data_IF_363018451304
#
_entry.id   IF_363018451304
#
_cell.length_a   1.000
_cell.length_b   1.000
_cell.length_c   1.000
_cell.angle_alpha   90.00
_cell.angle_beta   90.00
_cell.angle_gamma   90.00
#
_symmetry.space_group_name_H-M   'P 1'
#
loop_
_entity.id
_entity.type
_entity.pdbx_description
1 polymer ?
#
# COMPACT_ATOMS: atom_id res chain seq x y z
N UNK A 1 -31.59 31.99 28.92
CA UNK A 1 -30.20 31.66 28.40
C UNK A 1 -30.40 30.20 27.45
N UNK A 2 -30.53 29.82 26.24
CA UNK A 2 -30.90 28.49 26.20
C UNK A 2 -29.69 28.33 25.65
N UNK A 3 -29.05 27.08 26.15
CA UNK A 3 -28.28 26.43 25.85
C UNK A 3 -28.32 25.82 24.66
N UNK A 4 -27.96 26.51 23.29
CA UNK A 4 -28.22 25.27 22.10
C UNK A 4 -26.40 24.73 21.79
N UNK A 5 -26.64 23.39 22.27
CA UNK A 5 -25.49 22.53 21.30
C UNK A 5 -24.68 22.80 20.41
N UNK A 6 -23.84 23.32 20.20
CA UNK A 6 -23.43 23.89 18.77
C UNK A 6 -22.40 22.09 18.83
N UNK A 7 -22.90 21.39 17.57
CA UNK A 7 -22.21 20.10 17.09
C UNK A 7 -21.18 20.66 15.81
N UNK A 8 -20.02 20.74 16.23
CA UNK A 8 -18.85 21.29 15.01
C UNK A 8 -19.13 19.91 14.73
N UNK A 9 -19.25 19.68 13.36
CA UNK A 9 -19.53 18.56 12.46
C UNK A 9 -17.62 19.12 11.76
N UNK A 10 -16.82 17.99 12.03
CA UNK A 10 -15.63 17.73 11.32
C UNK A 10 -15.70 18.20 9.55
N UNK A 11 -15.16 18.96 9.64
CA UNK A 11 -15.67 19.71 8.12
C UNK A 11 -14.21 19.67 7.59
N UNK A 12 -13.69 18.46 6.49
CA UNK A 12 -12.86 17.75 5.72
C UNK A 12 -13.07 18.72 4.40
N UNK A 13 -13.49 19.74 4.36
CA UNK A 13 -13.85 20.61 3.03
C UNK A 13 -13.04 22.17 2.82
N UNK A 14 -12.31 22.46 4.11
CA UNK A 14 -11.46 24.01 4.42
C UNK A 14 -10.41 23.55 5.05
N UNK A 15 -9.43 24.31 4.70
CA UNK A 15 -8.02 24.15 5.28
C UNK A 15 -7.09 25.09 4.18
N UNK A 16 -7.05 26.64 4.73
CA UNK A 16 -5.83 27.09 4.25
C UNK A 16 -5.19 27.10 5.21
N UNK A 17 -3.89 26.94 5.10
CA UNK A 17 -2.42 27.24 5.88
C UNK A 17 -2.14 26.81 6.94
N UNK A 18 -1.43 25.42 6.84
CA UNK A 18 -1.18 24.78 7.72
C UNK A 18 0.69 24.77 7.62
N UNK A 19 1.80 25.31 8.76
CA UNK A 19 2.84 25.03 8.63
C UNK A 19 3.40 23.90 9.14
N UNK A 20 4.29 23.64 8.03
CA UNK A 20 5.10 22.48 8.06
C UNK A 20 5.14 21.53 9.09
N UNK A 21 4.96 20.97 9.99
CA UNK A 21 5.24 20.00 11.02
C UNK A 21 4.64 18.50 11.05
N UNK A 22 5.42 17.67 10.88
CA UNK A 22 4.68 16.26 11.52
C UNK A 22 3.93 16.32 12.55
N UNK A 23 3.20 16.72 12.75
CA UNK A 23 1.91 16.59 13.90
C UNK A 23 1.11 15.20 14.02
N UNK A 24 1.76 14.88 15.49
CA UNK A 24 1.02 13.75 15.99
C UNK A 24 -0.24 14.28 16.35
N UNK A 25 -1.65 13.71 16.01
CA UNK A 25 -3.08 14.57 16.24
C UNK A 25 -2.79 14.52 17.95
N UNK A 26 -3.42 15.40 18.64
CA UNK A 26 -3.36 15.26 20.26
C UNK A 26 -4.49 14.39 20.48
N UNK A 27 -5.18 14.37 19.48
CA UNK A 27 -6.66 13.87 20.18
C UNK A 27 -6.98 11.93 19.40
N UNK A 28 -5.42 11.46 19.18
CA UNK A 28 -5.92 10.01 19.05
C UNK A 28 -4.93 9.29 20.00
N UNK A 29 -5.83 7.86 20.36
CA UNK A 29 -5.38 6.82 20.86
C UNK A 29 -3.91 6.37 20.07
N UNK A 30 -3.79 6.18 19.29
CA UNK A 30 -2.71 5.78 17.93
C UNK A 30 -1.49 6.63 18.24
N UNK A 31 -0.48 5.92 18.23
CA UNK A 31 1.07 7.36 17.84
C UNK A 31 0.94 7.05 16.25
N UNK A 32 0.19 7.95 15.46
CA UNK A 32 -0.28 8.34 14.64
C UNK A 32 0.93 9.87 14.36
N UNK A 33 1.81 9.61 12.86
CA UNK A 33 2.42 10.58 12.49
C UNK A 33 1.81 11.34 11.16
N UNK A 34 1.34 12.32 11.13
CA UNK A 34 0.40 12.57 9.43
C UNK A 34 1.79 14.20 9.24
N UNK A 35 1.64 13.49 7.88
CA UNK A 35 3.11 14.35 6.98
C UNK A 35 2.13 15.33 5.95
N UNK A 36 2.03 16.14 5.66
CA UNK A 36 1.12 17.02 4.76
C UNK A 36 1.74 17.49 3.60
N UNK A 37 1.50 17.71 1.85
CA UNK A 37 1.47 18.16 1.36
C UNK A 37 2.88 19.08 1.00
N UNK A 38 2.74 20.09 1.90
CA UNK A 38 3.94 21.40 2.27
C UNK A 38 5.17 20.60 2.46
N UNK A 39 5.66 19.58 3.77
CA UNK A 39 6.18 18.49 4.27
C UNK A 39 7.03 17.99 2.80
N UNK A 40 5.92 17.23 1.68
CA UNK A 40 6.69 16.33 0.90
C UNK A 40 7.19 17.20 -0.27
N UNK A 41 6.33 18.25 -0.47
CA UNK A 41 7.00 19.63 -1.26
C UNK A 41 8.50 19.72 -1.03
N UNK A 42 8.77 20.26 -0.14
CA UNK A 42 10.27 20.55 0.55
C UNK A 42 10.94 19.30 0.99
N UNK A 43 10.90 18.36 0.78
CA UNK A 43 11.53 17.14 0.65
C UNK A 43 12.00 16.76 -0.48
N UNK A 44 11.38 17.09 -1.61
CA UNK A 44 11.22 16.54 -2.78
C UNK A 44 11.36 15.59 -2.84
N UNK A 45 10.37 14.72 -2.46
CA UNK A 45 10.33 13.08 -2.67
C UNK A 45 10.08 12.80 -4.09
N UNK A 46 10.71 12.02 -4.47
CA UNK A 46 10.67 11.05 -5.41
C UNK A 46 10.07 9.64 -5.73
N UNK A 47 10.04 9.05 -4.38
CA UNK A 47 8.97 8.08 -3.59
C UNK A 47 8.66 8.10 -2.56
N UNK A 48 7.25 7.50 -2.06
CA UNK A 48 6.94 7.63 -0.41
C UNK A 48 8.22 6.95 0.64
N UNK A 49 8.26 6.20 0.25
CA UNK A 49 9.59 5.67 1.25
C UNK A 49 10.71 6.75 1.56
N UNK A 50 10.39 8.04 0.81
CA UNK A 50 11.71 9.21 1.51
C UNK A 50 11.53 9.54 2.65
N UNK A 51 10.15 9.66 2.80
CA UNK A 51 9.41 10.19 3.92
C UNK A 51 9.80 9.97 5.20
N UNK A 52 10.54 8.61 5.02
CA UNK A 52 11.20 7.67 6.38
C UNK A 52 12.03 8.56 7.24
N UNK A 53 12.98 9.82 6.13
CA UNK A 53 13.45 10.33 6.98
C UNK A 53 13.10 11.47 7.94
N UNK A 54 12.14 11.41 7.64
CA UNK A 54 11.03 12.66 8.68
C UNK A 54 10.87 11.73 10.10
N UNK A 55 10.59 10.18 9.76
CA UNK A 55 10.01 9.55 10.91
C UNK A 55 11.29 9.69 12.17
N UNK A 56 11.37 9.35 13.33
CA UNK A 56 12.19 9.41 14.72
C UNK A 56 12.83 8.09 14.25
N UNK A 57 14.49 8.57 14.28
CA UNK A 57 15.29 7.74 14.09
C UNK A 57 15.55 7.54 12.26
N UNK A 58 14.87 8.04 11.41
CA UNK A 58 14.70 7.93 10.19
C UNK A 58 16.24 8.17 9.39
N UNK A 59 16.57 7.76 8.48
CA UNK A 59 17.57 8.49 7.57
C UNK A 59 17.57 8.86 6.42
N UNK A 60 17.92 10.14 6.01
CA UNK A 60 17.90 10.26 4.72
C UNK A 60 18.33 9.42 3.74
N UNK A 61 18.49 9.10 2.77
CA UNK A 61 18.51 8.12 1.52
C UNK A 61 18.80 9.43 0.45
N UNK A 62 19.32 8.76 -0.75
CA UNK A 62 19.59 9.37 -1.75
C UNK A 62 18.31 8.65 -2.95
N UNK A 63 17.52 9.51 -3.31
CA UNK A 63 16.27 9.14 -4.05
C UNK A 63 16.57 7.80 -4.74
N UNK A 64 16.57 6.87 -5.12
CA UNK A 64 17.05 5.61 -5.97
C UNK A 64 15.87 4.34 -6.40
N UNK A 65 15.16 5.16 -7.77
CA UNK A 65 14.00 4.34 -7.89
C UNK A 65 14.21 2.78 -8.70
N UNK A 66 15.80 2.76 -9.05
CA UNK A 66 16.00 1.30 -9.71
C UNK A 66 16.44 0.62 -9.06
N UNK A 67 16.07 0.59 -7.70
CA UNK A 67 16.29 -0.58 -6.58
C UNK A 67 14.69 -0.54 -5.74
N UNK A 68 14.68 -1.48 -5.10
CA UNK A 68 13.07 -1.64 -4.58
C UNK A 68 13.32 -1.02 -3.42
N UNK A 69 12.19 0.00 -3.10
CA UNK A 69 11.82 1.41 -2.18
C UNK A 69 10.38 0.56 -1.17
N UNK A 70 11.23 0.03 -0.27
CA UNK A 70 10.13 -0.40 0.41
C UNK A 70 10.17 0.29 1.86
N UNK A 71 9.26 0.68 2.39
CA UNK A 71 9.23 1.00 3.31
C UNK A 71 8.43 0.23 4.71
N UNK A 72 9.85 0.27 5.85
CA UNK A 72 10.28 -0.10 6.90
C UNK A 72 9.88 0.83 8.26
N UNK A 73 8.81 0.28 8.66
CA UNK A 73 8.51 0.97 10.47
C UNK A 73 8.72 -0.47 11.69
N UNK A 74 10.11 -0.09 12.41
CA UNK A 74 10.56 -0.92 13.58
C UNK A 74 10.85 -2.14 12.84
N UNK A 75 11.55 -2.06 11.85
CA UNK A 75 12.21 -3.41 11.29
C UNK A 75 13.68 -3.76 12.31
N UNK A 76 14.02 -5.12 12.48
CA UNK A 76 14.59 -5.20 13.53
C UNK A 76 16.11 -5.62 12.58
N UNK A 77 15.88 -5.07 11.13
CA UNK A 77 17.09 -5.21 10.02
C UNK A 77 17.04 -7.17 9.67
N UNK A 78 16.21 -8.01 10.04
CA UNK A 78 16.09 -9.02 9.73
C UNK A 78 15.87 -9.45 8.50
N UNK A 79 16.86 -9.50 7.14
CA UNK A 79 16.27 -10.37 6.24
C UNK A 79 15.46 -11.38 6.13
N UNK A 80 15.54 -12.08 7.08
CA UNK A 80 14.81 -13.23 6.71
C UNK A 80 12.97 -13.26 7.21
N UNK A 81 12.06 -13.34 6.46
CA UNK A 81 11.22 -14.14 5.74
C UNK A 81 10.06 -13.26 6.74
N UNK A 82 9.93 -12.66 7.60
CA UNK A 82 9.39 -11.72 8.69
C UNK A 82 8.95 -9.98 7.58
N UNK A 83 8.92 -9.63 6.86
CA UNK A 83 9.48 -8.75 6.40
C UNK A 83 8.05 -8.29 5.45
N UNK A 84 7.30 -9.30 4.81
CA UNK A 84 6.48 -9.52 4.39
C UNK A 84 4.79 -9.32 4.75
N UNK A 85 5.06 -9.18 6.51
CA UNK A 85 3.87 -9.12 7.71
C UNK A 85 4.31 -7.97 8.23
N UNK A 86 5.38 -6.87 7.85
CA UNK A 86 6.27 -5.68 8.50
C UNK A 86 5.31 -4.64 8.42
N UNK A 87 5.53 -3.86 7.74
CA UNK A 87 4.66 -2.63 7.17
C UNK A 87 3.73 -2.63 6.38
N UNK A 88 2.59 -2.54 6.90
CA UNK A 88 0.97 -2.08 5.38
C UNK A 88 1.74 -0.82 5.23
N UNK A 89 0.81 -0.94 3.84
CA UNK A 89 0.88 0.34 3.26
C UNK A 89 -0.49 0.39 2.19
N UNK A 90 -1.52 1.61 2.52
CA UNK A 90 -2.75 1.67 2.06
C UNK A 90 -2.71 2.99 1.11
N UNK A 91 -3.27 3.24 -0.20
CA UNK A 91 -3.35 4.14 -0.65
C UNK A 91 -4.97 4.39 -1.30
N UNK A 92 -5.61 5.41 -0.06
CA UNK A 92 -7.08 5.54 -0.07
C UNK A 92 -7.90 4.67 -0.01
N UNK A 93 -7.40 3.77 0.56
CA UNK A 93 -8.01 2.71 1.31
C UNK A 93 -7.65 1.21 0.68
N UNK A 94 -7.20 1.23 -0.20
CA UNK A 94 -6.86 0.08 -0.66
C UNK A 94 -5.94 -0.43 -0.51
N UNK A 95 -5.62 -1.51 0.10
CA UNK A 95 -4.25 -1.98 0.67
C UNK A 95 -3.56 -2.45 -0.54
N UNK A 96 -2.08 -2.00 -0.34
CA UNK A 96 -0.91 -2.75 -1.53
C UNK A 96 -0.67 -4.25 -1.08
N UNK A 97 -0.92 -4.71 -2.36
CA UNK A 97 -0.01 -6.40 -1.93
C UNK A 97 1.38 -6.22 -1.96
N UNK A 98 1.96 -7.35 -1.39
CA UNK A 98 3.16 -7.81 -1.41
C UNK A 98 3.70 -9.26 -1.71
N UNK A 99 2.84 -9.94 -2.69
CA UNK A 99 2.90 -10.98 -3.06
C UNK A 99 3.43 -10.85 -4.69
N UNK A 100 3.53 -9.64 -4.98
CA UNK A 100 3.80 -9.24 -6.66
C UNK A 100 5.18 -10.09 -6.73
N UNK A 101 6.04 -10.24 -6.38
CA UNK A 101 7.06 -10.73 -6.53
C UNK A 101 7.65 -11.68 -5.95
N UNK A 102 7.31 -12.87 -6.88
CA UNK A 102 7.63 -14.41 -5.63
C UNK A 102 9.25 -14.32 -5.28
N UNK A 103 9.75 -14.90 -4.27
CA UNK A 103 10.97 -14.38 -4.20
C UNK A 103 11.60 -12.82 -3.18
N UNK A 104 10.83 -12.20 -3.27
CA UNK A 104 10.94 -10.73 -2.85
C UNK A 104 10.23 -10.25 -1.85
N UNK A 105 9.70 -11.00 -0.71
CA UNK A 105 9.00 -10.91 0.36
C UNK A 105 9.61 -9.76 1.42
N UNK A 106 10.07 -9.06 0.63
CA UNK A 106 10.70 -8.13 1.46
C UNK A 106 10.14 -6.77 1.82
N UNK A 107 8.69 -6.60 1.95
CA UNK A 107 7.64 -5.52 1.95
C UNK A 107 6.99 -5.23 0.99
N UNK A 108 5.88 -4.14 0.77
CA UNK A 108 5.43 -3.32 -0.42
C UNK A 108 6.45 -2.71 -1.04
N UNK A 109 6.86 -3.00 -2.46
CA UNK A 109 7.56 -1.78 -2.91
C UNK A 109 6.80 -0.66 -3.25
N UNK A 110 6.87 0.42 -2.95
CA UNK A 110 6.20 1.80 -3.50
C UNK A 110 6.71 2.46 -4.62
N UNK A 111 7.41 2.10 -5.40
CA UNK A 111 7.95 2.78 -6.52
C UNK A 111 6.84 2.93 -7.77
N UNK A 112 5.89 2.34 -7.60
CA UNK A 112 4.41 2.06 -8.47
C UNK A 112 3.64 3.44 -7.88
N UNK A 113 3.55 4.33 -6.99
CA UNK A 113 2.95 5.00 -6.18
C UNK A 113 3.22 6.34 -6.64
N UNK A 114 2.22 7.30 -7.43
CA UNK A 114 2.41 8.72 -7.61
C UNK A 114 2.76 9.64 -6.63
N UNK A 115 3.61 10.15 -6.64
CA UNK A 115 3.78 11.06 -5.37
C UNK A 115 2.98 12.55 -5.50
N UNK A 116 3.00 13.45 -6.88
CA UNK A 116 2.84 14.44 -7.04
C UNK A 116 0.93 14.66 -6.86
N UNK A 117 0.42 13.40 -6.54
CA UNK A 117 -1.37 13.56 -5.97
C UNK A 117 -2.01 13.64 -4.62
N UNK A 118 -0.12 12.91 -3.43
CA UNK A 118 -0.34 12.81 -2.30
C UNK A 118 -0.98 14.18 -1.65
N UNK A 119 -2.08 14.30 -1.09
CA UNK A 119 -2.18 15.09 -0.23
C UNK A 119 -1.57 14.99 1.33
N UNK A 120 -1.66 14.02 1.64
CA UNK A 120 -0.89 13.61 3.41
C UNK A 120 -0.88 12.00 3.19
N UNK A 121 0.47 11.86 4.10
CA UNK A 121 0.66 10.53 4.75
C UNK A 121 0.63 10.17 5.78
N UNK A 122 -0.22 9.49 6.19
CA UNK A 122 0.14 9.15 8.12
C UNK A 122 0.53 7.82 8.17
N UNK A 123 1.60 7.57 9.27
CA UNK A 123 2.10 6.98 9.75
C UNK A 123 1.58 6.49 11.26
N UNK A 124 1.16 5.38 11.03
CA UNK A 124 0.50 4.50 12.55
C UNK A 124 1.61 3.34 12.77
N UNK A 125 2.17 3.74 14.18
CA UNK A 125 3.30 3.15 14.79
C UNK A 125 2.80 2.63 16.30
N UNK A 126 1.50 2.95 16.83
CA UNK A 126 1.24 2.15 18.19
C UNK A 126 0.27 0.25 17.75
N UNK A 127 -0.43 0.84 18.75
CA UNK A 127 -1.14 -0.94 18.57
C UNK A 127 -2.64 0.26 17.70
N UNK A 128 -2.45 -0.75 16.27
CA UNK A 128 -3.41 -0.19 15.47
C UNK A 128 -4.97 -0.41 16.22
N UNK A 129 -5.86 0.05 15.43
CA UNK A 129 -7.31 -0.12 15.55
C UNK A 129 -7.84 -2.08 15.49
N UNK A 130 -8.56 -1.89 15.63
CA UNK A 130 -9.05 -3.27 15.73
C UNK A 130 -9.76 -3.92 14.00
N UNK A 131 -9.84 -2.07 13.55
CA UNK A 131 -10.11 -2.34 12.30
C UNK A 131 -9.17 -3.11 11.04
N UNK A 132 -7.77 -2.66 11.30
CA UNK A 132 -6.67 -3.48 10.42
C UNK A 132 -6.65 -4.76 10.72
N UNK A 133 -6.22 -5.63 10.45
CA UNK A 133 -5.57 -6.85 10.02
C UNK A 133 -4.13 -7.16 9.62
N UNK A 134 -3.65 -8.21 9.82
CA UNK A 134 -2.40 -8.41 8.92
C UNK A 134 -1.44 -7.21 9.12
N UNK A 135 -1.14 -6.80 10.23
CA UNK A 135 -0.44 -5.75 10.84
C UNK A 135 0.96 -6.30 12.17
N UNK A 136 1.67 -6.39 11.80
CA UNK A 136 3.28 -6.54 12.55
C UNK A 136 3.76 -5.12 13.16
N UNK A 137 4.52 -4.25 12.13
CA UNK A 137 5.19 -3.22 12.28
C UNK A 137 4.67 -1.67 12.45
N UNK A 138 3.74 -1.71 11.80
CA UNK A 138 2.82 -0.49 11.29
C UNK A 138 2.20 -0.45 10.19
N UNK A 139 1.81 0.72 9.77
CA UNK A 139 1.04 1.10 8.53
C UNK A 139 1.24 2.25 8.09
N UNK A 140 1.37 2.32 6.91
CA UNK A 140 1.52 3.95 5.78
C UNK A 140 -0.09 3.82 5.35
N UNK A 141 -0.75 5.25 5.39
CA UNK A 141 -1.95 5.27 4.71
C UNK A 141 -1.63 6.74 3.94
N UNK A 142 -1.81 6.36 2.59
CA UNK A 142 -1.41 7.47 1.94
C UNK A 142 -2.84 7.84 1.27
N UNK A 143 -3.42 9.65 1.31
CA UNK A 143 -4.46 10.16 1.16
C UNK A 143 -3.79 11.16 -0.35
N UNK A 144 -4.62 10.56 -1.05
CA UNK A 144 -4.76 11.38 -2.54
C UNK A 144 -5.80 12.40 -2.42
N UNK A 145 -5.07 13.74 -3.09
CA UNK A 145 -5.80 15.26 -3.05
C UNK A 145 -7.20 15.08 -3.59
N UNK A 146 -8.36 15.50 -2.68
CA UNK A 146 -9.56 15.24 -3.25
C UNK A 146 -10.46 17.00 -2.55
N UNK A 147 -11.33 17.17 -3.69
CA UNK A 147 -11.81 18.28 -3.58
C UNK A 147 -11.59 19.74 -4.77
N UNK A 148 -11.98 20.77 -5.06
CA UNK A 148 -11.35 21.89 -5.55
C UNK A 148 -9.83 22.04 -5.18
N UNK A 149 -9.34 22.24 -6.41
CA UNK A 149 -7.79 22.58 -6.19
C UNK A 149 -7.68 23.55 -7.94
N UNK A 150 -6.92 24.49 -7.71
CA UNK A 150 -5.85 24.96 -8.89
C UNK A 150 -4.83 23.47 -9.69
N UNK A 151 -4.55 24.29 -10.86
CA UNK A 151 -3.47 23.94 -11.55
C UNK A 151 -2.36 23.70 -10.28
N UNK A 152 -1.83 22.45 -10.42
CA UNK A 152 -0.60 22.19 -9.54
C UNK A 152 0.36 21.43 -11.10
N UNK A 153 1.31 21.81 -11.22
CA UNK A 153 2.70 21.58 -12.16
C UNK A 153 3.69 21.41 -11.68
N UNK A 154 4.52 20.09 -11.54
CA UNK A 154 5.64 19.97 -10.68
C UNK A 154 6.41 19.40 -12.14
N UNK A 155 7.72 19.89 -11.98
CA UNK A 155 9.55 20.06 -12.93
C UNK A 155 10.14 19.79 -11.55
N UNK A 156 10.91 18.50 -11.87
CA UNK A 156 11.63 17.83 -10.51
C UNK A 156 12.92 17.29 -11.50
N UNK A 157 14.09 17.86 -11.27
CA UNK A 157 15.37 17.32 -12.29
C UNK A 157 16.12 16.88 -11.08
N UNK A 158 16.99 16.38 -10.71
CA UNK A 158 18.19 16.09 -9.57
C UNK A 158 19.00 14.91 -10.31
N UNK A 159 19.98 14.90 -9.76
CA UNK A 159 21.27 14.21 -11.17
C UNK A 159 20.82 12.86 -11.37
N UNK A 160 19.56 11.92 -10.20
CA UNK A 160 19.35 10.71 -11.15
C UNK A 160 17.82 10.41 -11.13
N UNK A 161 16.92 11.52 -11.27
CA UNK A 161 15.82 11.38 -11.33
C UNK A 161 15.17 12.63 -11.73
N UNK A 162 14.53 12.87 -13.18
CA UNK A 162 13.94 13.66 -13.70
C UNK A 162 12.16 13.23 -13.59
N UNK A 163 11.25 14.38 -13.48
CA UNK A 163 9.94 14.21 -13.07
C UNK A 163 8.71 15.36 -13.77
N UNK A 164 8.20 15.65 -14.31
CA UNK A 164 7.10 16.07 -14.54
C UNK A 164 5.90 15.32 -13.96
N UNK A 165 4.79 16.41 -13.25
CA UNK A 165 2.98 16.11 -13.27
C UNK A 165 2.67 17.16 -13.16
N UNK A 166 1.10 16.89 -13.31
CA UNK A 166 -0.11 17.78 -13.40
C UNK A 166 -1.11 17.46 -12.48
N UNK A 167 -1.76 18.26 -12.09
CA UNK A 167 -3.21 18.00 -10.74
C UNK A 167 -3.88 18.85 -11.20
N UNK A 168 -4.99 18.48 -11.04
CA UNK A 168 -6.47 19.62 -11.10
C UNK A 168 -7.67 18.91 -10.33
N UNK A 169 -8.10 19.86 -9.42
CA UNK A 169 -9.40 18.99 -8.59
C UNK A 169 -10.67 20.46 -9.52
N UNK A 170 -11.38 19.39 -10.25
CA UNK A 170 -12.46 20.38 -10.79
C UNK A 170 -13.79 20.67 -10.27
N UNK A 171 -14.15 21.43 -10.04
CA UNK A 171 -15.66 21.54 -9.34
C UNK A 171 -17.00 21.73 -10.60
N UNK A 172 -17.40 20.76 -10.45
CA UNK A 172 -18.52 20.77 -11.44
C UNK A 172 -20.10 21.68 -11.11
N UNK A 173 -19.70 22.82 -9.77
CA UNK A 173 -20.46 23.63 -9.98
C UNK A 173 -22.33 22.36 -9.59
N UNK A 174 -22.91 23.36 -9.02
CA UNK A 174 -24.38 23.23 -8.72
C UNK A 174 -24.61 21.99 -7.73
N UNK A 175 -23.56 22.01 -6.83
CA UNK A 175 -23.41 20.35 -5.52
C UNK A 175 -23.51 18.97 -6.90
N UNK A 176 -22.88 19.55 -8.17
CA UNK A 176 -22.36 17.81 -8.57
C UNK A 176 -20.99 17.19 -8.56
N UNK A 177 -20.49 18.12 -7.48
CA UNK A 177 -19.45 17.39 -6.83
C UNK A 177 -18.21 17.71 -7.85
N UNK A 178 -17.13 17.02 -7.47
CA UNK A 178 -15.61 17.68 -8.07
C UNK A 178 -14.96 16.58 -8.40
N UNK A 179 -14.69 16.26 -9.40
CA UNK A 179 -13.59 15.41 -10.26
C UNK A 179 -12.06 16.06 -10.49
N UNK A 180 -11.21 15.23 -9.58
CA UNK A 180 -9.88 15.01 -9.60
C UNK A 180 -9.40 14.64 -10.41
N UNK A 181 -8.04 14.69 -11.00
CA UNK A 181 -7.10 14.25 -12.11
C UNK A 181 -5.47 14.42 -11.97
N UNK A 182 -4.93 13.32 -12.51
CA UNK A 182 -3.49 13.52 -12.32
C UNK A 182 -2.77 12.81 -13.33
N UNK A 183 -1.72 13.50 -13.29
CA UNK A 183 -0.82 12.47 -14.44
C UNK A 183 1.09 12.93 -13.92
N UNK A 184 1.34 12.00 -13.79
CA UNK A 184 3.00 12.05 -14.06
C UNK A 184 3.75 10.94 -14.46
N UNK A 185 4.93 11.11 -14.56
CA UNK A 185 5.96 10.90 -15.63
C UNK A 185 7.30 11.07 -14.94
N UNK A 186 7.89 10.46 -14.72
CA UNK A 186 9.14 9.93 -13.97
C UNK A 186 9.85 8.93 -14.46
N UNK A 187 11.34 9.47 -14.68
CA UNK A 187 12.73 8.66 -15.45
C UNK A 187 13.62 8.66 -13.94
N UNK A 188 14.30 7.40 -13.89
CA UNK A 188 15.26 7.46 -12.64
C UNK A 188 16.64 6.90 -12.98
N UNK A 189 17.42 7.09 -13.31
CA UNK A 189 19.18 5.97 -13.36
C UNK A 189 19.75 5.79 -12.24
N UNK A 190 20.24 4.66 -12.63
CA UNK A 190 20.84 4.21 -11.45
C UNK A 190 22.49 5.06 -11.00
N UNK A 191 22.97 4.97 -12.04
CA UNK A 191 24.40 5.97 -11.98
C UNK A 191 24.76 6.78 -13.44
N UNK A 192 24.94 8.23 -13.41
CA UNK A 192 25.00 9.29 -14.58
C UNK A 192 26.06 8.32 -15.68
N UNK A 193 27.33 8.28 -14.71
CA UNK A 193 28.04 7.40 -15.64
C UNK A 193 28.06 5.67 -16.28
N UNK A 194 26.94 5.57 -16.31
CA UNK A 194 26.33 4.32 -16.44
C UNK A 194 25.07 4.20 -16.80
N UNK A 195 24.55 4.53 -17.84
CA UNK A 195 22.92 4.73 -17.40
C UNK A 195 22.03 3.33 -17.84
N UNK A 196 22.70 2.49 -17.65
CA UNK A 196 22.24 1.05 -18.00
C UNK A 196 21.04 0.81 -17.79
N UNK A 197 20.82 0.91 -16.20
CA UNK A 197 20.00 0.83 -15.12
C UNK A 197 19.17 2.32 -14.69
N UNK A 198 17.44 1.67 -15.74
CA UNK A 198 16.73 2.67 -15.33
C UNK A 198 15.26 2.46 -14.83
N UNK A 199 14.55 2.93 -14.54
CA UNK A 199 13.27 2.53 -14.09
C UNK A 199 12.39 3.77 -14.87
N UNK A 200 11.63 3.73 -15.15
CA UNK A 200 10.54 4.34 -15.62
C UNK A 200 8.80 4.25 -15.13
N UNK A 201 8.44 5.79 -14.42
CA UNK A 201 6.67 5.36 -13.90
C UNK A 201 5.85 6.49 -15.22
N UNK A 202 4.99 6.06 -15.41
CA UNK A 202 3.62 6.53 -15.89
C UNK A 202 2.77 6.66 -15.25
N UNK A 203 2.35 7.40 -14.30
CA UNK A 203 1.38 7.52 -13.04
C UNK A 203 0.12 8.38 -13.78
N UNK A 204 -0.83 7.91 -13.41
CA UNK A 204 -2.50 8.64 -13.80
C UNK A 204 -3.45 8.29 -12.22
N UNK A 205 -4.16 9.06 -11.83
CA UNK A 205 -5.49 9.26 -11.05
C UNK A 205 -6.56 10.05 -11.54
N UNK A 206 -7.43 9.45 -11.30
CA UNK A 206 -9.04 9.91 -11.89
C UNK A 206 -10.22 9.92 -10.84
N UNK A 207 -10.17 10.66 -9.98
CA UNK A 207 -11.38 10.27 -9.27
C UNK A 207 -12.50 11.71 -8.74
N UNK A 208 -13.48 10.53 -8.59
CA UNK A 208 -15.02 11.59 -8.80
C UNK A 208 -15.18 11.41 -7.26
N UNK A 209 -16.18 13.00 -6.18
CA UNK A 209 -16.53 12.68 -4.96
C UNK A 209 -17.27 13.80 -4.98
N UNK A 210 -18.86 13.38 -4.23
CA UNK A 210 -20.01 14.04 -4.18
C UNK A 210 -20.39 13.45 -2.93
N UNK A 211 -21.10 14.38 -1.64
CA UNK A 211 -21.87 14.65 -0.78
C UNK A 211 -23.54 14.95 -1.22
N UNK A 212 -24.40 13.72 -1.65
CA UNK A 212 -25.45 14.46 -1.64
C UNK A 212 -26.39 14.53 -0.61
N UNK A 213 -27.24 15.76 -0.78
CA UNK A 213 -28.17 15.73 0.61
C UNK A 213 -27.20 16.45 1.78
N UNK A 214 -26.37 16.27 1.79
CA UNK A 214 -25.21 16.70 3.22
C UNK A 214 -25.23 15.26 3.94
N UNK A 215 -25.61 14.12 3.42
CA UNK A 215 -25.93 12.73 4.30
C UNK A 215 -25.33 11.93 3.47
N UNK A 216 -25.02 11.31 2.13
CA UNK A 216 -24.59 10.19 1.47
C UNK A 216 -23.53 10.91 1.22
N UNK A 217 -21.85 10.49 1.04
CA UNK A 217 -20.86 11.14 0.99
C UNK A 217 -20.19 9.67 -0.41
N UNK A 218 -20.19 9.78 -1.33
CA UNK A 218 -19.75 9.16 -2.17
C UNK A 218 -18.11 9.67 -3.25
N UNK A 219 -17.39 8.73 -2.94
CA UNK A 219 -16.15 8.69 -3.72
C UNK A 219 -15.91 7.43 -4.63
N UNK A 220 -15.33 7.45 -5.52
CA UNK A 220 -15.17 6.77 -6.19
C UNK A 220 -13.40 6.91 -7.12
N UNK A 221 -13.00 6.06 -7.11
CA UNK A 221 -11.48 6.71 -7.41
C UNK A 221 -10.36 5.11 -8.67
N UNK A 222 -9.66 5.72 -9.36
CA UNK A 222 -8.83 5.05 -9.80
C UNK A 222 -7.69 5.80 -10.08
N UNK A 223 -6.59 4.74 -10.00
CA UNK A 223 -5.27 5.01 -10.12
C UNK A 223 -4.57 3.70 -10.64
N UNK A 224 -3.52 4.29 -11.19
CA UNK A 224 -2.74 3.28 -11.88
C UNK A 224 -1.25 4.33 -12.46
N UNK A 225 -0.20 3.12 -12.51
CA UNK A 225 1.17 3.19 -13.26
C UNK A 225 1.68 2.31 -14.12
N UNK A 226 1.97 2.93 -15.13
CA UNK A 226 2.42 2.11 -16.70
C UNK A 226 4.20 2.38 -16.37
N UNK A 227 4.94 1.47 -16.00
CA UNK A 227 6.19 1.18 -16.39
C UNK A 227 7.13 0.23 -16.06
N UNK A 228 8.50 -0.03 -14.96
CA UNK A 228 9.07 -0.55 -14.66
C UNK A 228 10.72 -0.40 -14.70
N UNK A 229 11.22 -1.17 -14.60
CA UNK A 229 12.54 -1.55 -14.70
C UNK A 229 13.45 -2.12 -15.87
N UNK A 230 14.32 -1.29 -16.46
CA UNK A 230 15.05 -1.97 -17.87
C UNK A 230 16.46 -1.97 -17.60
N UNK A 231 17.47 -2.71 -17.27
CA UNK A 231 19.17 -2.87 -16.82
C UNK A 231 18.97 -3.84 -18.02
N UNK A 232 19.82 -2.79 -19.19
CA UNK A 232 20.45 -3.48 -20.36
C UNK A 232 21.71 -3.88 -20.36
N UNK A 233 22.26 -4.53 -21.22
CA UNK A 233 23.64 -4.95 -21.18
C UNK A 233 24.58 -3.62 -20.87
N UNK A 234 25.42 -3.80 -20.21
CA UNK A 234 26.42 -2.33 -20.26
C UNK A 234 27.69 -3.37 -21.29
N UNK A 235 28.16 -2.04 -22.54
CA UNK A 235 29.05 -2.48 -23.36
C UNK A 235 30.28 -2.79 -22.67
N UNK A 236 30.84 -1.85 -21.95
CA UNK A 236 32.41 -2.04 -20.92
C UNK A 236 32.19 -2.96 -20.11
N UNK A 237 31.05 -3.66 -19.87
CA UNK A 237 31.41 -4.91 -18.91
C UNK A 237 31.30 -6.19 -19.48
N UNK A 238 31.32 -6.68 -20.64
CA UNK A 238 30.97 -7.33 -21.92
C UNK A 238 30.34 -8.64 -21.44
N UNK A 239 29.21 -8.53 -20.43
CA UNK A 239 28.05 -9.39 -19.85
C UNK A 239 27.55 -10.24 -20.25
N UNK A 240 27.21 -9.25 -21.70
CA UNK A 240 25.91 -9.85 -22.89
C UNK A 240 24.31 -9.95 -21.09
N UNK A 241 24.33 -9.61 -20.80
CA UNK A 241 23.40 -9.80 -19.68
C UNK A 241 22.47 -8.51 -19.82
N UNK A 242 21.00 -8.58 -19.50
CA UNK A 242 20.00 -7.70 -19.26
C UNK A 242 18.62 -8.27 -18.35
N UNK A 243 17.91 -7.45 -18.00
CA UNK A 243 16.94 -7.75 -17.08
C UNK A 243 15.71 -6.55 -17.45
N UNK A 244 14.79 -6.95 -18.22
CA UNK A 244 13.48 -6.12 -18.16
C UNK A 244 12.28 -6.41 -16.84
N UNK A 245 11.88 -5.16 -16.43
CA UNK A 245 10.55 -5.56 -15.22
C UNK A 245 9.66 -4.70 -15.80
N UNK A 246 9.27 -5.52 -16.37
CA UNK A 246 7.24 -4.32 -16.34
C UNK A 246 6.85 -4.42 -15.31
N UNK A 247 5.90 -2.99 -14.44
CA UNK A 247 5.50 -3.20 -13.20
C UNK A 247 4.36 -1.86 -13.82
N UNK A 248 3.33 -2.53 -13.56
CA UNK A 248 2.16 -2.22 -14.28
C UNK A 248 0.59 -2.19 -13.22
N UNK A 249 0.12 -1.38 -12.14
CA UNK A 249 -0.18 -1.58 -11.23
C UNK A 249 -1.60 -0.65 -11.45
N UNK A 250 -2.55 -1.33 -11.25
CA UNK A 250 -3.87 -0.19 -11.38
C UNK A 250 -4.84 -0.62 -10.35
N UNK A 251 -5.52 0.53 -9.31
CA UNK A 251 -5.77 0.59 -8.12
C UNK A 251 -7.41 1.06 -8.65
N UNK A 252 -8.39 0.60 -7.84
CA UNK A 252 -10.26 0.94 -7.69
C UNK A 252 -10.30 1.35 -6.43
N UNK A 253 -11.14 2.38 -6.19
CA UNK A 253 -11.60 2.22 -4.70
C UNK A 253 -13.10 2.98 -4.75
N UNK A 254 -13.79 2.08 -4.23
CA UNK A 254 -15.15 2.99 -3.76
C UNK A 254 -15.70 2.89 -2.75
N UNK A 255 -15.89 4.46 -2.16
CA UNK A 255 -16.43 4.50 -0.48
C UNK A 255 -17.85 5.37 -0.98
N UNK A 256 -18.86 4.27 0.33
CA UNK A 256 -19.99 5.28 0.71
C UNK A 256 -20.36 5.69 2.07
N UNK A 257 -20.19 6.82 2.38
CA UNK A 257 -20.50 6.98 3.69
C UNK A 257 -22.03 7.70 4.05
N UNK A 258 -22.52 7.06 4.67
CA UNK A 258 -24.16 7.30 5.26
C UNK A 258 -24.02 8.34 6.76
N UNK A 259 -24.09 9.30 6.65
CA UNK A 259 -24.09 10.14 8.10
C UNK A 259 -25.21 10.19 7.97
N UNK A 260 -26.07 9.05 9.18
CA UNK A 260 -27.36 8.60 9.68
C UNK A 260 -27.57 10.18 10.95
N UNK A 261 -26.88 9.83 11.58
CA UNK A 261 -26.89 10.50 13.22
C UNK A 261 -28.35 10.28 13.90
N UNK A 262 -28.35 8.79 13.68
CA UNK A 262 -29.56 8.43 14.76
C UNK A 262 -29.12 8.11 16.02
N UNK A 263 -29.85 7.89 16.88
CA UNK A 263 -29.68 7.91 18.42
C UNK A 263 -28.77 6.38 18.44
N UNK A 264 -28.90 5.40 17.64
CA UNK A 264 -28.10 3.82 17.69
C UNK A 264 -27.12 4.19 16.56
N UNK A 265 -26.84 4.67 15.42
CA UNK A 265 -26.05 5.05 14.59
C UNK A 265 -25.89 5.97 13.97
N UNK A 266 -24.33 6.64 14.24
CA UNK A 266 -23.86 7.98 13.84
C UNK A 266 -23.56 7.78 12.15
N UNK A 267 -22.93 6.54 11.70
CA UNK A 267 -22.40 6.69 10.27
C UNK A 267 -22.35 5.18 10.21
N UNK A 268 -22.90 4.61 8.83
CA UNK A 268 -22.43 3.28 8.17
C UNK A 268 -21.81 3.77 6.75
N UNK A 269 -20.61 3.29 6.96
CA UNK A 269 -19.45 2.99 5.67
C UNK A 269 -19.30 1.84 4.64
N UNK A 270 -19.52 1.48 3.25
CA UNK A 270 -19.33 0.63 2.84
C UNK A 270 -17.95 1.42 1.73
N UNK A 271 -16.71 0.56 1.86
CA UNK A 271 -15.30 0.44 0.86
C UNK A 271 -15.47 -0.79 0.42
N UNK A 272 -15.49 -0.93 -1.03
CA UNK A 272 -14.84 -1.74 -1.77
C UNK A 272 -13.29 -1.10 -2.86
N UNK A 273 -13.03 -2.50 -2.76
CA UNK A 273 -11.67 -1.72 -3.66
C UNK A 273 -10.96 -2.87 -4.53
N UNK A 274 -10.34 -3.10 -5.73
CA UNK A 274 -9.58 -3.63 -6.47
C UNK A 274 -8.34 -3.70 -6.58
N UNK A 275 -7.29 -4.27 -6.35
CA UNK A 275 -5.95 -4.08 -6.55
C UNK A 275 -5.83 -5.02 -8.02
N UNK A 276 -4.27 -4.61 -8.78
CA UNK A 276 -4.06 -5.56 -9.77
C UNK A 276 -2.66 -4.95 -10.35
N UNK A 277 -1.75 -6.08 -10.00
CA UNK A 277 -0.07 -5.68 -10.31
C UNK A 277 0.21 -7.03 -11.41
N UNK A 278 0.28 -6.61 -12.51
CA UNK A 278 0.88 -6.78 -13.21
C UNK A 278 2.68 -6.44 -13.79
N UNK A 279 3.06 -7.56 -12.56
CA UNK A 279 4.96 -7.35 -12.42
C UNK A 279 5.41 -8.74 -13.64
N UNK A 280 6.14 -8.47 -14.41
CA UNK A 280 6.60 -9.65 -15.21
C UNK A 280 8.38 -9.09 -15.16
N UNK A 281 8.93 -10.19 -14.73
CA UNK A 281 10.38 -10.13 -14.80
C UNK A 281 11.05 -11.03 -16.22
N UNK A 282 11.89 -10.16 -17.30
CA UNK A 282 12.48 -10.85 -18.12
C UNK A 282 14.25 -10.64 -17.84
N UNK A 283 14.79 -11.64 -17.07
CA UNK A 283 16.41 -11.94 -17.06
C UNK A 283 16.91 -12.54 -18.38
N UNK A 284 18.16 -11.92 -18.73
CA UNK A 284 18.81 -12.59 -20.10
C UNK A 284 20.18 -13.40 -19.08
N UNK A 285 20.85 -14.49 -18.53
CA UNK A 285 21.42 -14.69 -17.25
C UNK A 285 22.75 -15.72 -18.11
N UNK A 286 23.83 -15.49 -18.17
CA UNK A 286 24.86 -16.12 -18.22
C UNK A 286 25.27 -16.83 -17.23
N UNK A 287 25.64 -18.64 -17.49
CA UNK A 287 25.84 -19.34 -16.53
C UNK A 287 26.92 -20.07 -17.33
N UNK A 288 27.97 -20.06 -16.31
CA UNK A 288 28.96 -20.43 -16.44
C UNK A 288 29.64 -22.06 -15.59
N UNK A 289 29.33 -22.77 -16.03
CA UNK A 289 29.38 -24.20 -15.16
C UNK A 289 28.58 -25.20 -15.57
N UNK A 290 28.90 -26.39 -15.60
CA UNK A 290 28.54 -27.65 -16.32
C UNK A 290 27.85 -28.05 -14.46
N UNK A 291 26.26 -28.54 -15.14
CA UNK A 291 25.52 -29.19 -14.10
C UNK A 291 24.55 -30.17 -15.07
N UNK A 292 23.94 -30.79 -14.42
CA UNK A 292 22.85 -31.86 -14.39
C UNK A 292 21.81 -31.14 -14.52
N UNK A 293 20.36 -31.18 -15.49
CA UNK A 293 18.98 -30.63 -15.65
C UNK A 293 18.39 -31.88 -14.78
N UNK A 294 17.80 -32.01 -13.59
CA UNK A 294 16.94 -33.36 -13.49
C UNK A 294 15.77 -32.71 -14.46
N UNK A 295 14.97 -34.19 -14.76
CA UNK A 295 13.85 -34.48 -15.09
C UNK A 295 12.57 -32.78 -14.64
N UNK A 296 12.26 -31.99 -15.66
CA UNK A 296 11.29 -31.26 -14.58
C UNK A 296 9.70 -31.46 -14.59
N UNK A 297 9.43 -32.54 -15.40
CA UNK A 297 8.25 -33.33 -15.39
C UNK A 297 8.32 -34.54 -14.00
N UNK A 298 9.21 -34.77 -13.62
CA UNK A 298 9.18 -35.90 -12.77
C UNK A 298 8.04 -35.82 -11.64
N UNK A 299 7.34 -36.13 -11.41
CA UNK A 299 6.67 -36.27 -9.98
C UNK A 299 6.40 -37.39 -9.06
N UNK A 300 7.07 -38.04 -9.34
CA UNK A 300 7.50 -39.35 -8.70
C UNK A 300 8.89 -39.46 -8.47
N UNK A 301 9.55 -40.12 -7.16
CA UNK A 301 10.89 -40.74 -6.90
C UNK A 301 11.46 -41.96 -7.93
N UNK A 302 12.77 -41.34 -8.30
CA UNK A 302 13.15 -42.55 -9.57
C UNK A 302 14.47 -42.12 -9.87
N UNK A 303 14.78 -42.92 -11.13
CA UNK A 303 15.72 -42.43 -11.93
C UNK A 303 15.22 -42.15 -13.30
N UNK A 304 15.64 -40.88 -14.07
CA UNK A 304 15.63 -40.27 -14.93
C UNK A 304 15.87 -39.90 -15.60
N UNK A 305 16.27 -39.76 -16.85
CA UNK A 305 17.33 -39.29 -17.63
C UNK A 305 17.16 -37.66 -17.77
N UNK A 306 18.49 -37.38 -17.40
CA UNK A 306 19.18 -36.14 -17.01
C UNK A 306 19.76 -35.57 -18.05
N UNK A 307 19.28 -33.82 -18.48
CA UNK A 307 19.80 -33.22 -19.48
C UNK A 307 21.44 -32.95 -18.65
N UNK A 308 22.63 -33.10 -19.15
CA UNK A 308 23.65 -32.52 -19.23
C UNK A 308 23.66 -30.86 -19.87
N UNK A 309 23.67 -30.24 -19.17
CA UNK A 309 23.84 -28.36 -19.18
C UNK A 309 24.98 -28.28 -19.88
N UNK A 310 25.25 -27.29 -21.24
CA UNK A 310 26.35 -26.87 -21.21
C UNK A 310 27.52 -25.96 -20.68
N UNK A 311 28.92 -26.23 -20.93
CA UNK A 311 29.94 -25.39 -19.44
C UNK A 311 29.16 -24.14 -19.95
N UNK A 312 28.88 -23.26 -20.54
CA UNK A 312 28.65 -21.69 -21.02
C UNK A 312 27.16 -21.50 -21.78
N UNK A 313 26.62 -21.02 -21.08
CA UNK A 313 25.01 -21.10 -21.93
C UNK A 313 24.25 -19.54 -21.43
N UNK A 314 23.54 -18.89 -22.16
CA UNK A 314 22.33 -18.00 -21.56
C UNK A 314 21.52 -18.96 -21.59
N UNK A 315 20.59 -18.11 -20.85
CA UNK A 315 19.05 -18.63 -20.46
C UNK A 315 18.50 -17.15 -19.93
N UNK A 316 16.93 -17.64 -20.41
CA UNK A 316 15.95 -16.74 -20.39
C UNK A 316 15.21 -17.22 -19.10
N UNK A 317 14.93 -16.72 -18.44
CA UNK A 317 14.27 -16.66 -16.86
C UNK A 317 12.88 -15.35 -17.39
N UNK A 318 11.75 -16.02 -17.01
CA UNK A 318 10.65 -15.13 -17.06
C UNK A 318 10.06 -15.15 -15.76
N UNK A 319 9.44 -14.47 -15.30
CA UNK A 319 8.59 -14.48 -13.79
C UNK A 319 7.66 -13.72 -13.84
N UNK A 320 6.24 -14.21 -14.56
CA UNK A 320 5.08 -13.52 -15.00
C UNK A 320 4.04 -13.58 -13.73
N UNK A 321 3.98 -12.64 -13.05
CA UNK A 321 3.03 -12.56 -11.98
C UNK A 321 1.88 -11.67 -11.74
N UNK A 322 0.43 -11.32 -11.81
CA UNK A 322 -0.09 -10.97 -11.93
C UNK A 322 -1.38 -11.18 -10.80
N UNK A 323 -0.70 -10.70 -9.80
CA UNK A 323 -1.69 -10.13 -8.68
C UNK A 323 -2.79 -9.61 -8.26
N UNK A 324 -4.05 -10.27 -7.64
CA UNK A 324 -4.90 -9.47 -8.67
C UNK A 324 -5.70 -9.63 -6.69
N UNK A 325 -6.23 -8.80 -5.87
CA UNK A 325 -6.84 -8.40 -4.88
C UNK A 325 -8.16 -7.27 -4.58
N UNK A 326 -9.36 -8.13 -4.48
CA UNK A 326 -10.31 -7.71 -4.05
C UNK A 326 -10.83 -7.53 -2.70
N UNK A 327 -11.31 -6.49 -2.27
CA UNK A 327 -11.87 -6.16 -0.32
C UNK A 327 -12.67 -5.43 -0.88
N UNK A 328 -13.61 -5.79 0.62
CA UNK A 328 -14.63 -5.03 0.87
C UNK A 328 -15.11 -4.82 2.08
N UNK A 329 -15.64 -3.90 2.28
CA UNK A 329 -16.17 -3.77 4.02
C UNK A 329 -17.08 -3.20 4.32
N UNK A 330 -17.61 -3.10 5.31
CA UNK A 330 -19.10 -2.01 6.08
C UNK A 330 -18.44 -1.96 7.22
N UNK A 331 -18.99 -0.92 7.79
CA UNK A 331 -18.22 -0.29 9.15
C UNK A 331 -19.51 0.52 9.56
N UNK A 332 -19.52 0.18 11.07
CA UNK A 332 -20.82 0.91 11.79
C UNK A 332 -19.69 1.82 12.71
N UNK A 333 -20.24 2.87 12.83
CA UNK A 333 -19.69 3.95 13.88
C UNK A 333 -21.14 4.51 15.03
N UNK A 334 -20.76 4.22 16.05
CA UNK A 334 -21.84 5.15 17.16
C UNK A 334 -21.00 6.29 17.90
N UNK A 335 -21.43 6.85 17.75
CA UNK A 335 -20.45 8.49 18.86
C UNK A 335 -21.50 9.18 19.55
N UNK A 336 -21.28 8.52 20.94
CA UNK A 336 -22.38 9.12 21.79
C UNK A 336 -21.51 9.77 22.80
N UNK A 337 -22.24 10.73 23.53
CA UNK A 337 -22.01 11.12 25.17
C UNK A 337 -22.49 11.37 25.79
N UNK A 338 -21.79 10.20 27.21
CA UNK A 338 -22.50 10.06 28.70
C UNK A 338 -22.33 11.10 29.59
N UNK A 339 -22.79 11.89 29.73
CA UNK A 339 -22.30 13.39 30.73
C UNK A 339 -21.42 13.84 30.49
N UNK A 340 -19.98 13.38 30.78
CA UNK A 340 -18.58 14.03 30.69
C UNK A 340 -17.61 12.93 29.45
N UNK A 341 -18.14 11.88 29.51
CA UNK A 341 -17.85 10.01 28.55
C UNK A 341 -18.26 10.70 27.40
N UNK A 342 -17.25 10.65 26.60
CA UNK A 342 -17.24 10.56 24.88
C UNK A 342 -16.98 8.96 24.34
N UNK A 343 -17.92 8.29 24.16
CA UNK A 343 -17.85 6.82 23.46
C UNK A 343 -17.78 6.86 22.45
N UNK A 344 -16.93 5.97 21.39
CA UNK A 344 -17.06 5.83 20.08
C UNK A 344 -17.09 4.58 19.74
N UNK A 345 -17.97 3.83 19.41
CA UNK A 345 -18.08 2.05 19.00
C UNK A 345 -18.13 2.19 17.22
N UNK A 346 -16.79 1.39 17.14
CA UNK A 346 -16.59 1.17 15.69
C UNK A 346 -16.95 -0.37 15.76
N UNK A 347 -17.79 -1.13 14.83
CA UNK A 347 -17.85 -2.73 14.36
C UNK A 347 -17.77 -2.28 13.18
N UNK A 348 -17.37 -3.71 12.53
CA UNK A 348 -17.86 -4.04 11.00
C UNK A 348 -17.45 -5.41 10.36
N UNK A 349 -17.19 -5.76 9.51
CA UNK A 349 -16.86 -6.79 8.86
C UNK A 349 -16.13 -6.54 7.54
N UNK A 350 -15.39 -6.87 7.13
CA UNK A 350 -14.64 -6.92 6.33
C UNK A 350 -14.63 -8.61 5.48
N UNK A 351 -14.44 -8.80 3.95
CA UNK A 351 -13.89 -9.69 2.84
C UNK A 351 -12.57 -9.06 1.92
N UNK A 352 -11.80 -9.77 1.98
CA UNK A 352 -10.65 -10.03 1.04
C UNK A 352 -10.21 -11.14 0.30
N UNK A 353 -10.18 -10.97 -0.73
CA UNK A 353 -9.33 -12.07 -1.88
C UNK A 353 -8.40 -11.55 -2.45
N UNK A 354 -7.11 -12.56 -2.08
CA UNK A 354 -5.97 -12.09 -2.42
C UNK A 354 -5.91 -14.13 -3.84
N UNK A 355 -5.03 -13.67 -4.82
CA UNK A 355 -4.82 -14.40 -6.07
C UNK A 355 -3.74 -13.79 -6.86
N UNK A 356 -3.35 -14.62 -7.60
CA UNK A 356 -2.03 -14.53 -8.53
C UNK A 356 -2.64 -15.52 -10.12
N UNK A 357 -2.78 -14.08 -11.02
CA UNK A 357 -3.32 -15.31 -12.35
C UNK A 357 -2.31 -15.09 -13.14
N UNK A 358 -0.55 -14.75 -12.74
CA UNK A 358 -0.04 -15.22 -13.50
C UNK A 358 1.00 -16.29 -14.29
N UNK A 359 1.47 -16.63 -15.39
CA UNK A 359 2.41 -17.78 -15.77
C UNK A 359 2.89 -18.81 -14.66
N UNK A 360 3.53 -17.71 -13.77
CA UNK A 360 4.53 -17.96 -12.68
C UNK A 360 6.11 -17.84 -13.77
N UNK A 361 7.08 -18.30 -12.46
CA UNK A 361 8.01 -18.59 -12.99
C UNK A 361 8.78 -19.80 -14.40
N UNK A 362 9.34 -19.15 -15.25
CA UNK A 362 9.88 -20.34 -16.21
C UNK A 362 11.01 -19.83 -17.07
N UNK A 363 11.25 -20.91 -17.88
CA UNK A 363 12.59 -20.61 -19.08
C UNK A 363 11.84 -20.54 -20.95
N UNK A 364 12.35 -19.86 -21.16
CA UNK A 364 11.71 -19.69 -22.38
C UNK A 364 11.88 -20.93 -23.15
N UNK A 365 13.46 -21.66 -22.89
CA UNK A 365 13.68 -22.67 -23.39
C UNK A 365 13.73 -23.27 -21.96
N UNK A 366 13.17 -24.49 -21.58
CA UNK A 366 13.24 -25.56 -20.87
C UNK A 366 14.37 -26.52 -20.60
N UNK A 367 14.83 -26.52 -21.99
CA UNK A 367 16.13 -27.22 -21.91
C UNK A 367 17.74 -26.59 -21.06
N UNK A 368 17.63 -25.45 -21.03
CA UNK A 368 18.50 -24.08 -20.51
C UNK A 368 17.92 -24.27 -19.25
N UNK A 369 17.05 -24.49 -18.26
CA UNK A 369 16.84 -23.99 -17.16
C UNK A 369 18.06 -24.88 -16.28
N UNK A 370 18.25 -24.02 -15.43
CA UNK A 370 19.26 -24.65 -14.39
C UNK A 370 19.03 -25.68 -13.08
N UNK A 371 19.99 -25.99 -12.73
CA UNK A 371 19.95 -26.96 -11.79
C UNK A 371 18.57 -27.43 -10.83
N UNK A 372 17.79 -27.68 -10.22
CA UNK A 372 16.85 -27.62 -9.67
C UNK A 372 15.56 -26.52 -10.14
N UNK A 373 15.39 -26.09 -11.28
CA UNK A 373 14.57 -25.57 -11.67
C UNK A 373 12.96 -26.61 -11.88
N UNK A 374 11.68 -25.76 -11.05
CA UNK A 374 10.92 -26.52 -10.82
C UNK A 374 9.92 -25.46 -11.69
N UNK A 375 9.02 -25.57 -12.81
CA UNK A 375 7.88 -24.77 -13.58
C UNK A 375 6.79 -24.95 -12.02
N UNK A 376 5.94 -23.28 -11.99
CA UNK A 376 5.53 -23.22 -10.92
C UNK A 376 4.18 -22.11 -11.36
N UNK A 377 3.16 -22.62 -12.01
CA UNK A 377 2.16 -21.84 -12.44
C UNK A 377 1.61 -21.30 -10.97
N UNK A 378 1.45 -19.57 -11.57
CA UNK A 378 0.60 -18.93 -10.02
C UNK A 378 -0.91 -19.09 -10.55
N UNK A 379 -1.38 -19.83 -11.47
CA UNK A 379 -2.83 -20.03 -11.83
C UNK A 379 -3.15 -21.24 -10.75
N UNK A 380 -2.10 -21.88 -10.37
CA UNK A 380 -2.59 -23.73 -10.02
C UNK A 380 -3.32 -23.51 -8.60
N UNK A 381 -2.54 -21.58 -7.66
CA UNK A 381 -3.21 -21.91 -6.25
C UNK A 381 -4.07 -20.69 -6.57
N UNK A 382 -5.32 -21.56 -5.76
CA UNK A 382 -6.91 -20.84 -5.69
C UNK A 382 -6.55 -19.90 -5.20
N UNK A 383 -7.81 -18.78 -4.83
CA UNK A 383 -7.51 -17.63 -4.23
C UNK A 383 -7.64 -17.87 -2.90
N UNK A 384 -6.98 -16.93 -1.71
CA UNK A 384 -6.61 -16.89 -0.46
C UNK A 384 -8.17 -16.08 -0.21
N UNK A 385 -8.97 -16.64 0.94
CA UNK A 385 -9.90 -15.87 1.19
C UNK A 385 -9.84 -15.32 2.84
N UNK A 386 -10.13 -14.27 3.50
CA UNK A 386 -10.18 -13.68 4.69
C UNK A 386 -11.45 -12.88 5.24
N UNK A 387 -12.03 -13.68 5.54
CA UNK A 387 -13.17 -12.76 6.18
C UNK A 387 -12.89 -12.68 7.68
N UNK A 388 -13.11 -10.77 8.28
CA UNK A 388 -13.26 -10.26 9.50
C UNK A 388 -14.18 -9.79 9.99
N UNK A 389 -14.59 -9.81 11.13
CA UNK A 389 -15.17 -9.52 12.30
C UNK A 389 -14.47 -8.50 13.12
N UNK A 390 -14.77 -7.47 13.47
CA UNK A 390 -14.72 -6.23 14.44
C UNK A 390 -15.36 -5.85 15.42
N UNK A 391 -14.71 -5.42 16.46
CA UNK A 391 -15.78 -4.60 17.04
C UNK A 391 -14.79 -3.69 18.10
N UNK A 392 -14.86 -2.67 18.25
CA UNK A 392 -13.70 -1.62 18.79
C UNK A 392 -14.61 -0.48 19.72
N UNK A 393 -14.58 -0.05 21.35
CA UNK A 393 -14.75 0.67 21.63
C UNK A 393 -13.57 1.61 22.16
N UNK A 394 -14.03 2.69 21.98
CA UNK A 394 -13.05 3.93 22.75
C UNK A 394 -13.89 4.95 23.72
N UNK A 395 -13.28 5.05 24.74
CA UNK A 395 -13.84 5.71 25.41
C UNK A 395 -12.80 6.83 25.97
N UNK A 396 -13.27 8.42 26.51
CA UNK A 396 -13.11 9.97 26.63
C UNK A 396 -13.51 10.42 27.61
N UNK A 397 -12.70 10.36 28.93
CA UNK A 397 -13.25 11.05 30.13
C UNK A 397 -12.28 12.04 30.59
N UNK A 398 -12.64 13.18 31.23
CA UNK A 398 -11.44 14.23 32.51
C UNK A 398 -11.58 12.92 33.55
N UNK A 399 -10.66 13.29 34.16
CA UNK A 399 -9.83 12.82 35.29
C UNK A 399 -9.23 13.90 36.16
N UNK A 400 -10.08 14.93 37.08
CA UNK A 400 -9.59 15.84 37.38
C UNK A 400 -9.34 16.89 36.00
N UNK A 401 -8.07 17.52 36.09
CA UNK A 401 -7.66 19.01 35.00
C UNK A 401 -7.36 17.49 33.93
N UNK A 402 -7.07 16.55 34.01
CA UNK A 402 -6.73 15.40 32.82
C UNK A 402 -7.59 15.04 32.30
N UNK A 403 -7.14 14.64 31.04
CA UNK A 403 -7.89 13.66 30.15
C UNK A 403 -7.09 11.81 30.09
N UNK A 404 -8.37 11.08 30.61
CA UNK A 404 -8.07 10.06 29.99
C UNK A 404 -8.45 9.22 28.82
N UNK A 405 -7.99 8.66 27.89
CA UNK A 405 -8.46 7.57 27.17
C UNK A 405 -8.22 6.51 27.07
N UNK A 406 -9.02 5.38 26.71
CA UNK A 406 -9.33 4.20 26.72
C UNK A 406 -9.73 3.69 25.24
N UNK A 407 -8.84 2.50 24.48
CA UNK A 407 -9.86 1.87 23.75
C UNK A 407 -9.49 0.16 23.79
N UNK A 408 -10.78 -0.34 23.75
CA UNK A 408 -10.89 -2.07 24.28
C UNK A 408 -11.35 -2.15 22.64
N UNK A 409 -10.69 -2.94 21.99
CA UNK A 409 -10.78 -3.76 20.49
C UNK A 409 -11.02 -5.73 20.46
N UNK A 410 -11.57 -6.19 20.01
CA UNK A 410 -11.46 -7.74 19.28
C UNK A 410 -11.31 -7.48 18.01
N UNK A 411 -10.78 -8.47 17.15
CA UNK A 411 -10.65 -8.84 15.77
C UNK A 411 -10.47 -10.77 15.90
N UNK A 412 -11.92 -10.78 15.12
CA UNK A 412 -11.95 -12.26 14.48
C UNK A 412 -11.15 -12.71 13.29
N UNK A 413 -10.60 -13.39 12.57
CA UNK A 413 -10.44 -13.49 11.10
C UNK A 413 -10.21 -14.72 10.58
N UNK A 414 -11.38 -14.78 9.88
CA UNK A 414 -11.27 -16.31 9.46
C UNK A 414 -10.77 -16.55 7.80
N UNK A 415 -9.38 -17.30 7.76
CA UNK A 415 -8.40 -17.56 6.32
C UNK A 415 -8.67 -19.04 5.67
N UNK A 416 -9.31 -18.92 4.78
CA UNK A 416 -9.46 -19.88 4.10
C UNK A 416 -9.14 -20.02 2.44
N UNK A 417 -8.54 -21.07 1.99
CA UNK A 417 -8.38 -21.41 0.77
C UNK A 417 -9.02 -22.94 0.19
N UNK A 418 -10.12 -22.31 -0.87
CA UNK A 418 -10.89 -23.43 -1.70
C UNK A 418 -10.11 -24.19 -2.22
N UNK A 419 -10.75 -25.72 -1.95
CA UNK A 419 -9.79 -26.91 -2.79
C UNK A 419 -8.69 -27.06 -2.80
N UNK A 420 -8.00 -26.73 -0.90
CA UNK A 420 -7.09 -27.13 -1.03
C UNK A 420 -7.11 -28.56 0.44
N UNK A 421 -6.16 -29.03 0.51
CA UNK A 421 -6.08 -30.16 2.11
C UNK A 421 -5.72 -29.18 3.30
N UNK A 422 -5.37 -27.29 3.20
CA UNK A 422 -5.11 -27.09 4.04
C UNK A 422 -6.30 -26.02 5.25
N UNK A 423 -5.52 -26.69 6.26
CA UNK A 423 -7.35 -26.15 7.80
C UNK A 423 -7.69 -24.51 7.41
N UNK A 424 -8.92 -24.71 7.28
CA UNK A 424 -8.86 -23.28 7.62
C UNK A 424 -7.96 -22.41 9.14
N UNK A 425 -7.90 -21.40 8.50
CA UNK A 425 -7.23 -20.53 9.70
C UNK A 425 -7.88 -19.75 10.54
N UNK A 426 -8.49 -19.46 12.03
CA UNK A 426 -9.41 -18.36 12.66
C UNK A 426 -8.14 -18.27 14.04
N UNK A 427 -8.08 -16.75 13.58
CA UNK A 427 -6.88 -15.85 14.76
C UNK A 427 -8.03 -15.23 15.46
N UNK A 428 -7.51 -15.36 16.77
CA UNK A 428 -8.27 -13.75 17.97
C UNK A 428 -7.50 -12.75 18.30
N UNK A 429 -7.60 -11.53 18.08
CA UNK A 429 -6.49 -10.83 18.47
C UNK A 429 -7.37 -9.53 18.96
N UNK A 430 -7.34 -9.36 20.50
CA UNK A 430 -7.56 -8.59 21.55
C UNK A 430 -6.75 -7.41 21.48
N UNK A 431 -6.96 -6.34 21.58
CA UNK A 431 -6.08 -5.08 21.63
C UNK A 431 -6.60 -4.15 23.07
N UNK A 432 -5.97 -3.29 23.32
CA UNK A 432 -6.16 -2.83 24.34
C UNK A 432 -4.65 -1.54 24.23
N UNK A 433 -5.30 -0.24 24.25
CA UNK A 433 -4.46 0.97 23.99
C UNK A 433 -5.10 2.01 25.18
N UNK A 434 -4.43 2.47 26.34
CA UNK A 434 -4.33 3.53 26.99
C UNK A 434 -3.53 4.88 27.03
N UNK A 435 -3.75 6.07 27.20
CA UNK A 435 -3.37 7.31 26.67
C UNK A 435 -3.94 8.33 27.85
N UNK A 436 -3.35 8.74 28.85
CA UNK A 436 -3.44 9.86 29.53
C UNK A 436 -2.28 11.09 29.95
N UNK A 437 -3.62 11.75 29.20
CA UNK A 437 -2.62 13.16 28.90
C UNK A 437 -2.71 13.71 30.38
N UNK A 438 -1.41 14.00 31.09
CA UNK A 438 -1.10 15.25 32.28
C UNK A 438 -1.29 16.43 32.45
N UNK A 439 -0.91 16.94 30.98
CA UNK A 439 -0.64 18.11 31.18
C UNK A 439 -1.22 18.94 29.56
N UNK A 440 -1.73 20.08 29.33
CA UNK A 440 -2.47 20.63 27.78
C UNK A 440 -1.10 21.12 27.10
N UNK A 441 0.22 20.92 27.22
CA UNK A 441 1.40 21.11 26.81
C UNK A 441 2.48 19.66 25.63
#
# INVERSE_FOLDING_TARGET
>A
INNLPIILKENTLALDDVVVTAQAPKNELNTTLTIGNHALEHLQVSNVSDISALLPGGKTKVPDLTTNNIFSLRDGGSTAGNAAFGTAVEVDGVRIGNNGSFGNMNGVDTRNITVADIESVEVITGVPSAEYGDLNSGMVKIHTRKGKTPWNILLSINPRTEQASFAKGLDLGNNKGVININGEWTKATQKLVSPYSSYTRRGFSAGYSNTFRNVLRFDIGVTGNIGGMNTKDDPDAYSGEYNKVRDNVFRTNTSLAWLLNKSWITNLKFDASIYYNDNNSHAHTFYSYASEQPAVHATEEGYFMANKLPYTYFADQIIDSKELDYAASLKYEWNRRFKTVNSNLKAGVQWKATGNVGEGEYYKDPSLAPNGYRPRPYTTYPYMHNVSLYAEESLSFPVGNTMLRLMAGVRWEHLFIKGTKYKNLNTLSPRFNARWQLNEH
#
